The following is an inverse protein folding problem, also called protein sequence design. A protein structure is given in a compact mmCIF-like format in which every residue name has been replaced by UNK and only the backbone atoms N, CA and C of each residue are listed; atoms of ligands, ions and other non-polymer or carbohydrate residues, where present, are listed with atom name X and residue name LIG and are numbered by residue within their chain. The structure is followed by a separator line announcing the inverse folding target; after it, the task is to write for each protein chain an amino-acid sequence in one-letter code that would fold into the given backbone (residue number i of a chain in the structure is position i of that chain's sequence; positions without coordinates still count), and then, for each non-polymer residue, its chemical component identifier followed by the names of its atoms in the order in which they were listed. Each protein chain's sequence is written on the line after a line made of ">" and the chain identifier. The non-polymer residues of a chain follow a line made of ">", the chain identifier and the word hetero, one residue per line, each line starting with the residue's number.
data_IF_231535865840
#
_entry.id   IF_231535865840
#
_cell.length_a   1.000
_cell.length_b   1.000
_cell.length_c   1.000
_cell.angle_alpha   90.00
_cell.angle_beta   90.00
_cell.angle_gamma   90.00
#
_symmetry.space_group_name_H-M   'P 1'
#
loop_
_entity.id
_entity.type
_entity.pdbx_description
1 polymer ?
#
# COMPACT_ATOMS: atom_id res chain seq x y z
N UNK A 1 2.28 25.42 -4.29
CA UNK A 1 0.69 25.23 -3.53
C UNK A 1 -0.35 24.67 -4.63
N UNK A 2 0.51 23.43 -5.50
CA UNK A 2 -0.66 22.69 -6.26
C UNK A 2 -2.03 22.21 -5.49
N UNK A 3 -3.19 23.02 -5.83
CA UNK A 3 -4.33 22.15 -5.57
C UNK A 3 -4.55 21.10 -6.60
N UNK A 4 -3.86 19.61 -6.78
CA UNK A 4 -4.75 18.90 -7.51
C UNK A 4 -5.92 18.52 -6.51
N UNK A 5 -7.01 19.19 -6.70
CA UNK A 5 -8.19 18.43 -6.55
C UNK A 5 -8.61 17.26 -7.48
N UNK A 6 -8.28 16.62 -7.73
CA UNK A 6 -8.46 15.28 -8.27
C UNK A 6 -9.52 15.17 -7.98
N UNK A 7 -10.54 15.11 -8.91
CA UNK A 7 -12.21 14.66 -8.30
C UNK A 7 -12.47 13.49 -8.00
N UNK A 8 -12.08 13.45 -6.16
CA UNK A 8 -12.48 12.09 -5.36
C UNK A 8 -14.10 12.01 -5.37
N UNK A 9 -14.65 11.47 -6.58
CA UNK A 9 -16.30 11.20 -6.57
C UNK A 9 -16.81 10.93 -5.33
N UNK A 10 -15.88 9.77 -4.30
CA UNK A 10 -16.41 9.41 -2.86
C UNK A 10 -15.11 9.86 -2.15
N UNK A 11 -15.35 10.53 -1.04
CA UNK A 11 -14.01 10.67 -0.09
C UNK A 11 -14.53 9.50 1.00
N UNK A 12 -13.42 8.71 1.25
CA UNK A 12 -13.67 7.40 1.99
C UNK A 12 -12.73 7.44 3.14
N UNK A 13 -13.24 7.18 4.11
CA UNK A 13 -12.33 7.02 5.06
C UNK A 13 -10.97 6.32 5.25
N UNK A 14 -9.57 6.75 5.54
CA UNK A 14 -8.70 5.42 5.68
C UNK A 14 -9.14 4.17 6.64
N UNK A 15 -9.97 4.59 7.89
CA UNK A 15 -10.12 3.64 8.64
C UNK A 15 -10.82 2.49 7.75
N UNK A 16 -12.52 2.84 7.05
CA UNK A 16 -13.34 2.19 6.31
C UNK A 16 -12.41 1.10 5.58
N UNK A 17 -11.33 1.97 4.67
CA UNK A 17 -10.54 1.29 3.61
C UNK A 17 -10.23 0.08 4.16
N UNK A 18 -9.15 0.90 5.20
CA UNK A 18 -8.65 -0.38 6.19
C UNK A 18 -9.11 -1.91 6.33
N UNK A 19 -10.21 -1.94 7.16
CA UNK A 19 -11.49 -2.72 7.31
C UNK A 19 -12.04 -3.33 5.81
N UNK A 20 -12.16 -2.66 4.84
CA UNK A 20 -12.95 -3.27 3.70
C UNK A 20 -11.47 -4.15 2.91
N UNK A 21 -10.22 -3.77 3.06
CA UNK A 21 -9.44 -4.53 2.73
C UNK A 21 -9.57 -6.04 3.78
N UNK A 22 -9.89 -5.93 5.00
CA UNK A 22 -9.81 -7.27 6.22
C UNK A 22 -11.22 -7.93 5.82
N UNK A 23 -11.81 -7.15 5.05
CA UNK A 23 -13.29 -8.06 4.91
C UNK A 23 -12.50 -8.57 3.40
N UNK A 24 -12.22 -8.25 2.38
CA UNK A 24 -11.29 -8.59 1.10
C UNK A 24 -10.71 -9.84 1.24
N UNK A 25 -9.74 -9.83 2.08
CA UNK A 25 -9.00 -10.63 2.47
C UNK A 25 -10.07 -12.20 3.29
N UNK A 26 -10.80 -11.71 3.60
CA UNK A 26 -11.32 -12.86 4.46
C UNK A 26 -12.51 -13.53 3.52
N UNK A 27 -13.18 -12.57 2.68
CA UNK A 27 -13.72 -13.24 1.38
C UNK A 27 -13.12 -14.00 0.37
N UNK A 28 -12.05 -13.51 -0.46
CA UNK A 28 -10.93 -14.38 -1.39
C UNK A 28 -10.53 -15.44 -1.13
N UNK A 29 -10.18 -15.88 1.13
CA UNK A 29 -9.77 -16.81 1.51
C UNK A 29 -10.70 -17.72 1.51
N UNK A 30 -12.63 -17.30 1.67
CA UNK A 30 -13.37 -18.51 1.69
C UNK A 30 -14.46 -18.52 0.31
N UNK A 31 -14.01 -17.68 -0.60
CA UNK A 31 -14.00 -18.15 -1.73
C UNK A 31 -14.66 -19.91 -2.20
N UNK A 32 -15.48 -19.71 -2.20
CA UNK A 32 -15.90 -21.44 -2.59
C UNK A 32 -15.88 -21.64 -4.26
N UNK A 33 -15.95 -20.53 -5.30
CA UNK A 33 -15.65 -21.22 -6.21
C UNK A 33 -15.18 -19.87 -7.35
N UNK A 34 -14.40 -20.27 -8.75
CA UNK A 34 -13.75 -18.93 -9.22
C UNK A 34 -14.52 -18.19 -9.66
N UNK A 35 -16.01 -18.47 -10.04
CA UNK A 35 -16.81 -17.40 -10.47
C UNK A 35 -17.54 -16.27 -9.25
N UNK A 36 -16.96 -16.61 -7.99
CA UNK A 36 -17.26 -15.81 -6.40
C UNK A 36 -15.84 -15.04 -6.59
N UNK A 37 -14.73 -15.34 -7.11
CA UNK A 37 -13.86 -14.40 -7.36
C UNK A 37 -13.96 -13.04 -7.91
N UNK A 38 -14.00 -13.83 -9.25
CA UNK A 38 -14.81 -12.65 -10.55
C UNK A 38 -15.78 -11.56 -9.76
N UNK A 39 -16.62 -12.01 -9.42
CA UNK A 39 -17.48 -11.20 -8.97
C UNK A 39 -16.67 -10.28 -7.73
N UNK A 40 -15.97 -10.63 -6.63
CA UNK A 40 -15.42 -9.84 -6.22
C UNK A 40 -14.77 -9.13 -6.47
N UNK A 41 -13.85 -9.36 -7.72
CA UNK A 41 -12.75 -8.14 -8.65
C UNK A 41 -14.03 -7.15 -9.30
N UNK A 42 -15.24 -7.75 -9.49
CA UNK A 42 -15.97 -6.38 -9.99
C UNK A 42 -15.97 -5.93 -8.85
N UNK A 43 -16.58 -6.00 -7.89
CA UNK A 43 -16.90 -5.61 -6.87
C UNK A 43 -16.36 -4.18 -6.30
N UNK A 44 -14.64 -4.53 -6.40
CA UNK A 44 -13.24 -4.12 -6.73
C UNK A 44 -13.45 -3.36 -7.19
N UNK A 45 -13.70 -3.64 -8.65
CA UNK A 45 -13.41 -2.59 -9.96
C UNK A 45 -14.50 -1.13 -9.94
N UNK A 46 -15.34 -2.01 -9.43
CA UNK A 46 -16.44 -0.73 -8.70
C UNK A 46 -16.00 0.16 -7.77
N UNK A 47 -15.53 -0.30 -7.00
CA UNK A 47 -15.10 0.45 -5.92
C UNK A 47 -13.98 1.73 -5.95
N UNK A 48 -12.93 1.23 -6.95
CA UNK A 48 -12.10 1.59 -7.55
C UNK A 48 -12.59 3.06 -8.53
N UNK A 49 -13.78 2.47 -9.88
CA UNK A 49 -13.68 3.23 -10.35
C UNK A 49 -14.99 5.01 -9.62
N UNK A 50 -15.22 4.63 -8.40
CA UNK A 50 -16.18 5.37 -7.23
C UNK A 50 -14.81 6.28 -6.97
N UNK A 51 -13.70 6.10 -6.23
CA UNK A 51 -12.53 6.34 -6.08
C UNK A 51 -11.60 7.29 -6.63
N UNK A 52 -12.28 7.14 -8.46
CA UNK A 52 -11.74 7.90 -9.11
C UNK A 52 -10.19 7.60 -9.81
N UNK A 53 -9.73 6.17 -9.57
CA UNK A 53 -9.04 5.66 -10.27
C UNK A 53 -9.33 4.75 -10.91
N UNK A 54 -9.78 5.02 -12.36
CA UNK A 54 -10.36 4.41 -13.62
C UNK A 54 -8.91 3.81 -14.10
N UNK A 55 -7.93 4.53 -14.67
CA UNK A 55 -6.69 3.44 -14.89
C UNK A 55 -6.56 1.93 -14.00
N UNK A 56 -6.53 2.57 -12.45
CA UNK A 56 -6.38 1.19 -11.98
C UNK A 56 -7.68 0.11 -12.12
N UNK A 57 -8.62 0.67 -12.23
CA UNK A 57 -9.38 -0.39 -12.26
C UNK A 57 -9.90 -0.82 -13.74
N UNK A 58 -9.57 -0.58 -14.71
CA UNK A 58 -9.48 -1.01 -16.21
C UNK A 58 -7.99 -1.94 -16.18
N UNK A 59 -7.14 -1.43 -15.66
CA UNK A 59 -6.26 -2.32 -15.71
C UNK A 59 -6.04 -3.62 -15.08
N UNK A 60 -6.52 -3.31 -13.62
CA UNK A 60 -6.62 -4.62 -12.83
C UNK A 60 -8.16 -5.70 -13.11
N UNK A 61 -8.88 -5.60 -13.43
CA UNK A 61 -10.36 -5.69 -14.10
C UNK A 61 -9.55 -6.73 -15.60
N UNK A 62 -8.86 -6.30 -16.37
CA UNK A 62 -8.56 -6.80 -17.54
C UNK A 62 -7.39 -7.68 -17.46
N UNK A 63 -6.60 -6.91 -16.46
CA UNK A 63 -5.41 -8.28 -15.75
C UNK A 63 -5.80 -9.50 -15.16
N UNK A 64 -6.90 -9.33 -14.48
CA UNK A 64 -8.04 -10.63 -14.09
C UNK A 64 -8.38 -11.25 -14.66
N UNK A 65 -9.15 -10.76 -16.04
CA UNK A 65 -10.20 -11.60 -16.78
C UNK A 65 -8.80 -12.32 -17.92
N UNK A 66 -7.78 -11.60 -18.51
CA UNK A 66 -6.57 -12.10 -18.87
C UNK A 66 -5.79 -13.40 -18.46
N UNK A 67 -5.61 -13.05 -16.84
CA UNK A 67 -5.06 -14.26 -16.09
C UNK A 67 -6.17 -15.50 -15.72
N UNK A 68 -7.16 -15.31 -15.71
CA UNK A 68 -8.69 -16.33 -15.75
C UNK A 68 -8.23 -17.40 -16.97
N UNK A 69 -8.55 -16.23 -18.35
CA UNK A 69 -8.46 -17.39 -19.83
C UNK A 69 -7.29 -17.88 -19.70
N UNK A 70 -6.07 -17.44 -18.86
CA UNK A 70 -4.68 -18.46 -19.49
C UNK A 70 -5.29 -19.29 -18.27
N UNK A 71 -5.74 -19.17 -17.46
CA UNK A 71 -6.10 -20.39 -16.34
C UNK A 71 -6.92 -21.97 -16.85
N UNK A 72 -7.80 -21.41 -17.62
CA UNK A 72 -8.76 -22.22 -18.04
C UNK A 72 -8.38 -22.76 -19.69
N UNK A 73 -6.47 -22.43 -19.85
CA UNK A 73 -6.63 -23.18 -20.80
C UNK A 73 -5.87 -23.88 -20.69
N UNK A 74 -4.46 -23.27 -19.97
CA UNK A 74 -4.05 -24.16 -18.55
C UNK A 74 -4.17 -25.32 -18.32
N UNK A 75 -5.21 -25.52 -17.74
CA UNK A 75 -6.27 -26.58 -17.37
C UNK A 75 -6.78 -27.14 -18.78
N UNK A 76 -7.17 -26.38 -19.22
CA UNK A 76 -7.73 -27.62 -20.58
C UNK A 76 -6.91 -28.53 -21.20
N UNK A 77 -5.15 -27.91 -21.15
CA UNK A 77 -4.89 -28.54 -22.47
C UNK A 77 -3.67 -29.68 -20.71
N UNK A 78 -3.57 -29.37 -20.35
CA UNK A 78 -2.96 -30.28 -19.21
C UNK A 78 -3.25 -31.63 -18.91
N UNK A 79 -1.82 -32.58 -18.75
CA UNK A 79 -2.45 -33.55 -18.37
C UNK A 79 -2.44 -34.07 -16.85
N UNK A 80 -3.85 -35.06 -16.88
CA UNK A 80 -3.88 -35.43 -15.93
C UNK A 80 -3.72 -35.13 -14.56
N UNK A 81 -2.39 -35.52 -14.50
CA UNK A 81 -1.39 -35.79 -13.49
C UNK A 81 -0.64 -34.18 -13.31
N UNK A 82 -0.65 -32.96 -14.13
CA UNK A 82 -0.33 -31.92 -14.28
C UNK A 82 -1.23 -30.85 -13.82
N UNK A 83 -2.85 -31.42 -14.28
CA UNK A 83 -4.35 -30.45 -13.78
C UNK A 83 -4.27 -30.30 -12.36
N UNK A 84 -3.92 -31.42 -11.46
CA UNK A 84 -4.22 -31.20 -10.55
C UNK A 84 -3.19 -29.99 -9.78
N UNK A 85 -2.38 -30.07 -10.10
CA UNK A 85 -0.89 -29.51 -9.85
C UNK A 85 -1.34 -28.06 -10.30
N UNK A 86 -1.58 -27.73 -11.61
CA UNK A 86 -1.75 -26.37 -11.98
C UNK A 86 -2.92 -25.91 -11.16
N UNK A 87 -3.99 -26.63 -11.03
CA UNK A 87 -5.36 -26.09 -10.90
C UNK A 87 -5.25 -25.59 -9.00
N UNK A 88 -4.09 -26.33 -8.15
CA UNK A 88 -3.72 -25.77 -7.05
C UNK A 88 -2.82 -24.55 -6.99
N UNK A 89 -2.10 -24.20 -7.74
CA UNK A 89 -0.91 -23.65 -7.92
C UNK A 89 -1.79 -22.25 -8.40
N UNK A 90 -2.87 -22.43 -9.46
CA UNK A 90 -3.38 -21.12 -9.99
C UNK A 90 -4.66 -20.99 -9.12
N UNK A 91 -5.72 -21.65 -8.42
CA UNK A 91 -6.27 -21.71 -7.47
C UNK A 91 -5.76 -20.38 -6.41
N UNK A 92 -4.25 -21.13 -6.08
CA UNK A 92 -3.66 -19.79 -4.86
C UNK A 92 -3.36 -18.30 -5.37
N UNK A 93 -3.26 -17.94 -6.87
CA UNK A 93 -2.66 -17.02 -7.57
C UNK A 93 -4.08 -16.16 -7.45
N UNK A 94 -5.50 -16.90 -7.88
CA UNK A 94 -6.47 -16.15 -7.84
C UNK A 94 -6.82 -15.74 -6.65
N UNK A 95 -6.60 -16.46 -5.45
CA UNK A 95 -7.05 -16.15 -4.10
C UNK A 95 -6.31 -14.67 -3.45
N UNK A 96 -4.99 -14.82 -3.90
CA UNK A 96 -4.02 -13.92 -3.46
C UNK A 96 -5.14 -12.06 -4.65
N UNK A 97 -4.80 -12.38 -5.52
CA UNK A 97 -5.02 -11.61 -6.75
C UNK A 97 -6.08 -10.25 -6.23
N UNK A 98 -7.46 -10.46 -5.75
CA UNK A 98 -8.25 -9.76 -5.03
C UNK A 98 -7.58 -8.48 -3.68
N UNK A 99 -6.69 -9.54 -3.02
CA UNK A 99 -6.24 -8.94 -2.03
C UNK A 99 -5.01 -7.75 -2.39
N UNK A 100 -4.66 -8.39 -3.31
CA UNK A 100 -3.51 -7.52 -4.17
C UNK A 100 -3.59 -6.01 -4.61
N UNK A 101 -5.02 -6.20 -5.15
CA UNK A 101 -5.62 -5.19 -6.44
C UNK A 101 -6.29 -3.90 -5.55
N UNK A 102 -6.91 -4.84 -4.31
CA UNK A 102 -7.35 -4.01 -3.14
C UNK A 102 -6.81 -3.30 -2.37
N UNK A 103 -5.23 -3.22 -2.10
CA UNK A 103 -3.92 -3.32 -1.45
C UNK A 103 -3.69 -1.73 -2.13
N UNK A 104 -3.48 -1.86 -3.91
CA UNK A 104 -2.95 -1.11 -4.78
C UNK A 104 -4.21 0.33 -4.74
N UNK A 105 -5.13 -0.30 -4.66
CA UNK A 105 -6.07 0.70 -4.50
C UNK A 105 -5.89 1.95 -3.47
N UNK A 106 -6.40 1.30 -2.29
CA UNK A 106 -5.94 2.03 -0.83
C UNK A 106 -4.36 2.25 -1.33
N UNK A 107 -3.28 2.46 -1.47
CA UNK A 107 -2.19 2.53 -1.53
C UNK A 107 -2.25 4.10 -2.35
N UNK A 108 -2.81 3.86 -3.55
CA UNK A 108 -3.09 4.97 -4.62
C UNK A 108 -4.04 6.32 -4.52
N UNK A 109 -4.83 5.64 -3.41
CA UNK A 109 -6.01 6.66 -3.27
C UNK A 109 -6.09 6.94 -1.90
N UNK A 110 -5.13 6.33 -0.96
CA UNK A 110 -5.34 7.58 0.63
C UNK A 110 -3.52 7.51 0.92
N UNK A 111 -3.50 9.32 1.19
CA UNK A 111 -2.21 9.95 1.72
C UNK A 111 -1.96 9.55 2.98
N UNK A 112 -0.69 9.56 3.31
CA UNK A 112 0.35 9.54 3.95
C UNK A 112 -0.70 10.02 5.51
N UNK A 113 -0.65 11.69 5.45
CA UNK A 113 -1.22 12.30 6.45
C UNK A 113 -2.43 11.57 6.66
N UNK A 114 -3.35 11.35 6.06
CA UNK A 114 -4.73 10.61 6.20
C UNK A 114 -4.50 9.31 6.76
N UNK A 115 -3.73 8.44 6.71
CA UNK A 115 -3.06 7.23 7.17
C UNK A 115 -3.26 7.79 8.81
N UNK A 116 -1.79 8.43 9.09
CA UNK A 116 -1.45 9.16 10.58
C UNK A 116 -2.73 9.59 11.26
N UNK A 117 -3.34 10.48 10.62
CA UNK A 117 -4.64 10.83 11.42
C UNK A 117 -5.74 9.73 11.87
N UNK A 118 -5.86 8.73 10.83
CA UNK A 118 -6.60 7.72 11.11
C UNK A 118 -6.40 6.75 12.16
N UNK A 119 -4.62 6.81 12.43
CA UNK A 119 -4.02 5.49 13.35
C UNK A 119 -3.72 6.46 14.91
N UNK A 120 -4.14 7.69 14.74
CA UNK A 120 -4.48 8.63 15.72
C UNK A 120 -5.52 8.74 16.43
N UNK A 121 -6.68 8.36 16.06
CA UNK A 121 -8.10 8.64 16.45
C UNK A 121 -8.69 6.53 16.62
N UNK A 122 -8.14 5.99 16.51
CA UNK A 122 -7.87 4.11 16.46
C UNK A 122 -7.25 4.16 17.69
N UNK A 123 -6.70 5.33 18.58
CA UNK A 123 -6.46 5.61 19.91
C UNK A 123 -4.49 4.44 19.75
N UNK A 124 -3.95 4.37 18.80
CA UNK A 124 -2.65 3.73 18.68
C UNK A 124 -1.52 4.64 19.75
N UNK A 125 -1.04 3.88 20.38
CA UNK A 125 0.33 4.72 21.36
C UNK A 125 1.10 5.55 20.85
N UNK A 126 1.34 6.82 21.64
CA UNK A 126 2.11 8.05 21.03
C UNK A 126 3.05 7.45 21.14
N UNK A 127 4.05 6.21 21.84
CA UNK A 127 5.24 5.57 20.91
C UNK A 127 5.15 5.03 19.91
N UNK A 128 4.31 4.86 18.93
CA UNK A 128 4.33 4.14 18.00
C UNK A 128 3.74 5.21 16.75
N UNK A 129 2.76 6.22 16.75
CA UNK A 129 2.26 7.29 16.18
C UNK A 129 3.83 8.61 15.65
N UNK A 130 4.51 8.79 16.63
CA UNK A 130 5.01 10.03 16.57
C UNK A 130 6.85 9.55 15.95
N UNK A 131 7.00 8.25 15.98
CA UNK A 131 8.10 7.75 15.21
C UNK A 131 7.60 7.80 13.68
N UNK A 132 6.52 6.83 13.51
CA UNK A 132 6.13 6.52 12.50
C UNK A 132 5.76 7.46 11.38
N UNK A 133 5.44 8.86 11.86
CA UNK A 133 5.06 10.38 11.90
C UNK A 133 6.21 11.04 10.99
N UNK A 134 7.49 10.63 11.74
CA UNK A 134 8.88 11.21 11.67
C UNK A 134 9.27 10.40 10.31
N UNK A 135 8.91 9.26 10.31
CA UNK A 135 9.51 8.18 9.34
C UNK A 135 8.94 8.60 8.05
N UNK A 136 7.21 8.62 8.02
CA UNK A 136 6.99 8.82 6.64
C UNK A 136 7.34 10.05 6.01
N UNK A 137 8.16 11.16 6.92
CA UNK A 137 7.94 13.25 6.59
C UNK A 137 9.47 13.02 6.38
N UNK A 138 10.56 11.91 6.65
CA UNK A 138 11.69 11.50 6.48
C UNK A 138 11.64 11.09 4.95
N UNK A 139 11.19 10.27 4.73
CA UNK A 139 11.11 9.25 3.01
C UNK A 139 11.49 10.15 1.57
N UNK A 140 11.11 11.67 1.91
CA UNK A 140 11.26 12.42 0.69
C UNK A 140 12.45 12.86 0.57
N UNK A 141 13.40 13.43 1.64
CA UNK A 141 14.43 13.81 2.30
C UNK A 141 15.55 12.72 1.72
N UNK A 142 15.01 11.59 2.11
CA UNK A 142 16.25 10.64 2.13
C UNK A 142 16.21 10.49 0.63
N UNK A 143 15.49 10.85 -0.54
CA UNK A 143 15.38 10.43 -1.51
C UNK A 143 16.25 11.59 -2.21
N UNK A 144 16.43 13.02 -1.47
CA UNK A 144 17.17 14.07 -1.90
C UNK A 144 18.61 13.69 -1.69
N UNK A 145 18.77 13.33 -0.53
CA UNK A 145 20.04 13.09 -0.06
C UNK A 145 20.58 12.27 -0.78
N UNK A 146 20.24 10.74 -1.61
CA UNK A 146 20.60 9.77 -1.88
C UNK A 146 20.90 10.35 -3.07
N UNK A 147 20.07 11.12 -4.07
CA UNK A 147 20.51 11.96 -6.02
C UNK A 147 21.74 12.79 -5.37
N UNK A 148 21.83 13.44 -4.09
CA UNK A 148 23.04 14.30 -3.58
C UNK A 148 24.25 13.24 -3.68
N UNK A 149 24.04 11.99 -3.19
CA UNK A 149 25.21 11.28 -2.38
C UNK A 149 25.79 10.63 -3.99
N UNK A 150 24.69 10.05 -4.83
CA UNK A 150 25.06 9.41 -5.94
C UNK A 150 25.59 10.65 -7.24
N UNK A 151 24.93 11.99 -7.00
CA UNK A 151 26.19 12.80 -7.98
C UNK A 151 27.83 13.00 -7.12
N UNK A 152 27.91 13.17 -5.85
CA UNK A 152 29.20 13.57 -5.66
C UNK A 152 29.76 12.18 -5.59
N UNK A 153 29.37 10.90 -6.15
CA UNK A 153 30.05 9.93 -6.12
C UNK A 153 30.79 9.54 -8.10
N UNK A 154 29.47 10.08 -8.45
CA UNK A 154 29.98 10.39 -10.54
C UNK A 154 31.19 11.33 -10.39
N UNK A 155 31.14 12.47 -9.11
CA UNK A 155 32.28 13.15 -9.48
C UNK A 155 33.87 12.46 -9.18
N UNK A 156 33.39 11.42 -8.44
CA UNK A 156 35.21 10.37 -8.05
C UNK A 156 35.09 9.13 -8.82
N UNK A 157 34.12 9.38 -9.82
CA UNK A 157 34.35 7.79 -10.99
C UNK A 157 34.06 6.67 -10.29
N UNK A 158 32.98 7.02 -9.02
CA UNK A 158 32.29 5.65 -8.30
C UNK A 158 31.00 5.58 -8.74
N UNK A 159 30.93 4.65 -9.61
CA UNK A 159 29.42 4.54 -10.13
C UNK A 159 28.51 3.88 -9.15
N UNK A 160 27.85 4.16 -8.45
CA UNK A 160 26.61 3.63 -7.84
C UNK A 160 25.48 2.91 -8.18
N UNK A 161 26.01 1.46 -9.34
CA UNK A 161 25.22 0.70 -10.09
C UNK A 161 25.13 -0.57 -9.37
N UNK A 162 24.21 -1.33 -10.03
CA UNK A 162 24.73 -2.72 -9.46
C UNK A 162 25.20 -3.37 -10.04
N UNK A 163 26.54 -3.30 -11.28
CA UNK A 163 27.73 -3.55 -11.52
C UNK A 163 28.85 -2.79 -10.58
N UNK A 164 28.95 -1.44 -10.58
CA UNK A 164 30.17 -1.28 -9.15
C UNK A 164 29.78 -1.72 -8.28
N UNK A 165 28.74 -2.55 -7.76
CA UNK A 165 28.07 -3.42 -6.47
C UNK A 165 29.27 -4.72 -6.55
N UNK A 166 29.07 -5.36 -7.14
CA UNK A 166 29.55 -6.47 -8.35
C UNK A 166 30.90 -6.11 -8.20
N UNK A 167 31.91 -5.50 -8.58
CA UNK A 167 33.31 -5.44 -9.18
C UNK A 167 33.79 -5.21 -7.83
N UNK A 168 33.37 -4.25 -7.06
CA UNK A 168 33.80 -3.10 -5.55
C UNK A 168 32.83 -2.96 -4.38
N UNK A 169 32.74 -4.16 -3.90
CA UNK A 169 31.46 -4.09 -2.93
C UNK A 169 31.48 -3.31 -1.49
N UNK A 170 33.25 -3.50 -0.83
CA UNK A 170 33.24 -2.71 -0.01
C UNK A 170 33.68 -1.22 -0.63
N UNK A 171 33.63 -0.96 -1.27
CA UNK A 171 34.18 0.26 -2.01
C UNK A 171 32.68 1.40 -2.05
N UNK A 172 31.62 0.52 -2.59
CA UNK A 172 30.60 0.93 -3.17
C UNK A 172 29.95 1.56 -1.73
N UNK A 173 29.94 0.61 -1.02
CA UNK A 173 29.22 0.51 0.45
C UNK A 173 29.67 1.47 1.33
N UNK A 174 31.12 1.73 1.93
CA UNK A 174 31.97 2.69 2.21
C UNK A 174 31.07 4.42 1.72
N UNK A 175 31.27 4.52 0.44
CA UNK A 175 30.94 5.42 -0.61
C UNK A 175 29.08 6.02 -0.33
N UNK A 176 28.89 5.06 -0.06
CA UNK A 176 26.87 5.26 -0.22
C UNK A 176 26.64 5.06 0.72
N UNK A 177 26.48 4.32 2.13
CA UNK A 177 26.21 4.08 3.32
C UNK A 177 26.93 4.75 4.51
N UNK A 178 27.88 4.94 4.26
CA UNK A 178 29.07 6.20 5.41
C UNK A 178 28.23 7.62 5.28
N UNK A 179 27.98 8.37 4.49
CA UNK A 179 27.39 9.33 4.28
C UNK A 179 25.85 9.15 4.59
N UNK A 180 25.13 8.17 4.09
CA UNK A 180 23.98 8.32 4.50
C UNK A 180 23.56 7.75 6.12
N UNK A 181 24.49 7.34 6.28
CA UNK A 181 24.31 7.06 8.14
C UNK A 181 24.97 8.18 8.66
N UNK A 182 25.81 8.95 8.46
CA UNK A 182 26.00 10.40 8.69
C UNK A 182 25.17 11.13 9.14
N UNK A 183 24.49 11.70 7.85
CA UNK A 183 23.08 12.67 7.24
C UNK A 183 21.94 11.85 8.32
N UNK A 184 21.53 10.60 8.41
CA UNK A 184 20.91 10.48 9.06
C UNK A 184 20.62 10.21 10.48
N UNK A 185 21.92 10.24 11.23
CA UNK A 185 22.72 10.31 12.53
C UNK A 185 22.46 11.66 12.46
N UNK A 186 22.65 12.94 11.84
CA UNK A 186 22.64 13.44 12.04
C UNK A 186 21.14 14.93 12.00
N UNK A 187 20.46 13.69 11.41
CA UNK A 187 19.12 14.90 11.37
C UNK A 187 18.46 13.80 12.53
N UNK A 188 18.81 12.91 12.80
CA UNK A 188 18.11 12.28 14.36
C UNK A 188 18.10 13.16 15.43
N UNK A 189 19.52 13.46 15.83
CA UNK A 189 20.30 14.58 16.73
C UNK A 189 19.03 16.09 16.84
N UNK A 190 19.22 16.49 15.77
CA UNK A 190 18.27 17.34 15.04
C UNK A 190 16.70 17.48 15.45
N UNK A 191 16.61 16.44 14.98
CA UNK A 191 15.09 16.36 15.20
C UNK A 191 14.41 15.85 16.72
N UNK A 192 15.13 15.28 17.57
CA UNK A 192 15.52 15.07 19.16
C UNK A 192 15.63 16.16 19.62
N UNK A 193 16.25 17.17 19.48
CA UNK A 193 16.58 18.50 20.21
C UNK A 193 15.58 19.43 19.63
N UNK A 194 15.10 19.31 18.05
CA UNK A 194 13.42 20.36 17.98
C UNK A 194 12.66 19.76 18.44
N UNK A 195 12.17 18.42 18.70
CA UNK A 195 11.17 17.65 19.75
C UNK A 195 11.43 17.76 20.98
N UNK A 196 12.02 18.13 21.89
CA UNK A 196 11.85 18.15 22.87
C UNK A 196 12.07 20.00 23.38
N UNK A 197 12.45 20.74 22.90
CA UNK A 197 12.46 21.84 22.75
C UNK A 197 11.14 22.16 22.26
N UNK A 198 9.94 21.50 21.52
CA UNK A 198 8.86 21.73 21.18
C UNK A 198 8.14 20.88 22.22
N UNK A 199 8.38 20.71 23.27
CA UNK A 199 7.50 19.62 24.14
C UNK A 199 6.92 18.70 23.52
N UNK A 200 7.51 17.68 23.12
CA UNK A 200 7.02 16.31 22.42
C UNK A 200 6.36 15.84 23.69
N UNK A 201 7.12 15.72 25.27
CA UNK A 201 6.80 14.82 26.33
C UNK A 201 5.40 15.39 27.05
N UNK A 202 4.56 17.04 26.58
CA UNK A 202 3.62 17.40 26.68
C UNK A 202 2.32 16.47 27.18
N UNK A 203 1.81 15.95 28.34
CA UNK A 203 0.77 14.48 28.45
C UNK A 203 -0.66 15.66 27.56
N UNK A 204 -0.47 16.38 27.13
CA UNK A 204 -1.84 16.93 26.67
C UNK A 204 -2.47 16.55 25.24
N UNK A 205 -3.88 16.39 24.87
CA UNK A 205 -3.80 15.51 24.01
C UNK A 205 -3.54 16.62 22.37
N UNK A 206 -2.76 15.67 21.54
CA UNK A 206 -2.65 16.39 20.61
C UNK A 206 -3.66 16.76 19.33
N UNK A 207 -4.27 17.36 18.66
CA UNK A 207 -4.97 18.15 17.74
C UNK A 207 -4.33 17.12 16.46
N UNK A 208 -4.85 16.76 15.43
CA UNK A 208 -4.43 16.16 13.70
C UNK A 208 -4.96 17.32 12.89
N UNK A 209 -4.13 17.66 12.07
CA UNK A 209 -4.17 18.64 10.97
C UNK A 209 -5.34 18.12 9.82
N UNK A 210 -5.35 17.14 9.85
CA UNK A 210 -6.24 16.42 8.66
C UNK A 210 -7.59 15.69 9.65
N UNK A 211 -8.50 16.78 9.86
CA UNK A 211 -10.08 16.37 10.62
C UNK A 211 -10.69 15.06 9.57
N UNK A 212 -10.78 13.67 10.14
CA UNK A 212 -11.38 12.73 9.27
C UNK A 212 -12.61 12.33 9.45
N UNK A 213 -13.32 12.43 9.00
CA UNK A 213 -15.03 12.45 9.60
C UNK A 213 -15.75 11.03 8.81
N UNK A 214 -16.03 10.28 9.75
CA UNK A 214 -17.32 8.96 9.18
C UNK A 214 -18.12 9.11 8.84
N UNK A 215 -18.23 9.37 6.85
CA UNK A 215 -19.25 9.41 6.09
C UNK A 215 -19.99 8.25 6.30
N UNK A 216 -21.89 8.44 5.72
CA UNK A 216 -22.45 7.30 5.40
C UNK A 216 -22.52 6.48 3.88
N UNK A 217 -21.52 7.20 3.85
CA UNK A 217 -20.80 6.23 2.43
C UNK A 217 -20.21 5.20 2.71
N UNK A 218 -19.18 5.13 3.76
CA UNK A 218 -18.79 3.94 4.25
C UNK A 218 -18.91 3.20 4.84
N UNK A 219 -20.58 3.29 5.78
CA UNK A 219 -21.01 2.27 6.28
C UNK A 219 -21.60 1.59 4.79
N UNK A 220 -22.11 1.93 3.79
CA UNK A 220 -23.01 1.60 3.00
C UNK A 220 -21.85 0.58 2.09
N UNK A 221 -20.56 1.09 1.82
CA UNK A 221 -19.81 0.25 1.21
C UNK A 221 -19.35 -0.53 1.89
N UNK A 222 -18.73 -0.83 2.99
CA UNK A 222 -18.59 -1.67 4.29
C UNK A 222 -19.88 -2.64 4.32
N UNK A 223 -21.03 -2.18 3.78
CA UNK A 223 -22.40 -3.26 4.32
C UNK A 223 -22.24 -4.13 3.10
N UNK A 224 -22.00 -3.74 1.90
CA UNK A 224 -22.26 -3.82 0.14
C UNK A 224 -20.93 -5.11 0.61
N UNK A 225 -20.01 -4.99 0.36
CA UNK A 225 -18.58 -6.17 0.59
C UNK A 225 -19.07 -7.29 1.91
N UNK A 226 -19.44 -6.75 3.42
CA UNK A 226 -20.21 -7.89 3.92
C UNK A 226 -21.12 -8.81 3.79
N UNK A 227 -22.35 -8.36 2.86
CA UNK A 227 -23.16 -9.12 2.41
C UNK A 227 -22.65 -9.95 1.60
N UNK A 228 -21.73 -9.31 0.57
CA UNK A 228 -21.21 -9.84 -0.48
C UNK A 228 -20.42 -11.09 -0.01
N UNK A 229 -20.00 -11.04 1.24
CA UNK A 229 -19.27 -12.45 2.22
C UNK A 229 -19.81 -13.56 2.51
N UNK A 230 -21.40 -12.64 3.06
CA UNK A 230 -22.42 -13.93 3.26
C UNK A 230 -22.74 -14.63 2.29
N UNK A 231 -23.42 -13.78 1.29
CA UNK A 231 -23.37 -14.79 -0.07
C UNK A 231 -22.82 -15.84 -0.46
N UNK A 232 -21.19 -15.14 -0.15
CA UNK A 232 -20.35 -16.65 -0.67
C UNK A 232 -19.93 -17.48 0.55
N UNK A 233 -20.60 -17.32 1.87
CA UNK A 233 -20.98 -18.53 2.67
C UNK A 233 -22.37 -19.36 2.58
N UNK A 234 -22.79 -18.86 1.53
CA UNK A 234 -24.30 -19.60 1.51
C UNK A 234 -24.65 -20.34 0.74
N UNK A 235 -23.55 -20.53 -0.90
CA UNK A 235 -23.34 -20.76 -1.76
C UNK A 235 -21.87 -22.10 -1.72
#
# INVERSE_FOLDING_TARGET
>A
MNRQTSRKWLWIDPRSKMLILLICVVAATTAPNLTYEMGLVLIISVFALLSGKIRLAIIGTIGYVFFYAISMLAVARASEALQTTLLAFLGMVHKIYPCGFMGGIIISTTKISEFLSAMNKLHAPKSLTIPLAIMLRYIPTIREDWHFIKDAMRLRDVSPSLGGFLTRPAMTLECVYAPLLMAASKAADELSIASVTRGIENPMPRTCYVDIRFHFTDVLVIACFLAYVITGQLV
#
